data_IF_882324502846
#
_entry.id   IF_882324502846
#
_cell.length_a   1.000
_cell.length_b   1.000
_cell.length_c   1.000
_cell.angle_alpha   90.00
_cell.angle_beta   90.00
_cell.angle_gamma   90.00
#
_symmetry.space_group_name_H-M   'P 1'
#
loop_
_entity.id
_entity.type
_entity.pdbx_description
1 polymer ?
#
# COMPACT_ATOMS: atom_id res chain seq x y z
N UNK A 1 1.28 -46.33 7.10
CA UNK A 1 1.79 -45.92 6.15
C UNK A 1 0.78 -45.71 4.98
N UNK A 2 0.66 -43.95 5.06
CA UNK A 2 1.47 -43.03 5.63
C UNK A 2 0.46 -41.77 5.10
N UNK A 3 0.02 -40.99 6.36
CA UNK A 3 -0.85 -39.80 6.11
C UNK A 3 0.30 -38.80 5.58
N UNK A 4 0.02 -38.40 4.48
CA UNK A 4 0.74 -37.33 3.31
C UNK A 4 0.39 -36.50 4.37
N UNK A 5 0.85 -35.50 4.96
CA UNK A 5 1.29 -34.05 5.85
C UNK A 5 0.57 -33.06 4.67
N UNK A 6 -0.43 -32.89 4.70
CA UNK A 6 -0.75 -31.38 4.30
C UNK A 6 0.02 -30.28 4.54
N UNK A 7 1.60 -30.34 3.89
CA UNK A 7 2.12 -29.23 4.48
C UNK A 7 1.23 -27.82 4.59
N UNK A 8 1.18 -27.00 5.56
CA UNK A 8 -0.09 -25.90 4.98
C UNK A 8 0.54 -25.45 3.83
N UNK A 9 -0.19 -25.00 2.81
CA UNK A 9 0.54 -24.05 1.54
C UNK A 9 0.89 -22.57 2.01
N UNK A 10 2.28 -22.32 2.45
CA UNK A 10 2.42 -21.14 3.33
C UNK A 10 2.42 -20.17 2.38
N UNK A 11 1.58 -19.05 2.00
CA UNK A 11 1.89 -18.07 1.52
C UNK A 11 3.18 -17.50 1.00
N UNK A 12 3.74 -17.64 -0.19
CA UNK A 12 4.89 -17.28 -0.54
C UNK A 12 5.21 -15.95 -0.90
N UNK A 13 6.00 -15.33 0.16
CA UNK A 13 6.18 -13.83 0.12
C UNK A 13 7.47 -13.75 -0.08
N UNK A 14 7.58 -13.16 -1.03
CA UNK A 14 9.03 -12.93 -1.76
C UNK A 14 9.89 -11.46 -0.87
N UNK A 15 11.02 -11.38 -0.99
CA UNK A 15 11.68 -10.21 -0.37
C UNK A 15 11.12 -9.08 -1.32
N UNK A 16 10.85 -9.00 -2.83
CA UNK A 16 10.45 -7.78 -3.08
C UNK A 16 9.07 -7.44 -2.65
N UNK A 17 7.77 -8.67 -2.74
CA UNK A 17 6.69 -8.35 -1.91
C UNK A 17 6.77 -7.31 -0.41
N UNK A 18 7.53 -7.99 0.37
CA UNK A 18 8.34 -7.30 1.59
C UNK A 18 8.52 -5.96 1.46
N UNK A 19 9.73 -5.60 0.47
CA UNK A 19 9.56 -4.44 -0.18
C UNK A 19 8.73 -3.25 -0.58
N UNK A 20 8.30 -3.97 -1.26
CA UNK A 20 6.76 -3.22 -1.58
C UNK A 20 5.78 -2.97 -0.44
N UNK A 21 5.36 -3.86 0.29
CA UNK A 21 4.74 -3.92 1.48
C UNK A 21 5.25 -2.64 2.22
N UNK A 22 6.52 -2.47 2.41
CA UNK A 22 7.23 -1.37 3.68
C UNK A 22 7.05 -0.09 2.44
N UNK A 23 7.21 -0.16 1.52
CA UNK A 23 6.93 0.92 1.18
C UNK A 23 5.54 1.68 0.83
N UNK A 24 4.50 0.99 0.64
CA UNK A 24 3.05 0.67 0.98
C UNK A 24 2.73 1.88 2.48
N UNK A 25 3.44 1.08 3.50
CA UNK A 25 3.16 1.56 4.42
C UNK A 25 4.10 2.98 4.53
N UNK A 26 5.30 3.26 4.54
CA UNK A 26 5.61 4.55 4.56
C UNK A 26 4.94 5.48 3.66
N UNK A 27 4.27 5.08 2.56
CA UNK A 27 3.24 5.99 1.56
C UNK A 27 2.00 6.25 2.41
N UNK A 28 1.17 5.14 3.13
CA UNK A 28 -0.04 6.04 4.10
C UNK A 28 0.38 6.56 4.58
N UNK A 29 1.72 6.55 6.20
CA UNK A 29 2.01 7.30 6.01
C UNK A 29 2.16 8.58 6.29
N UNK A 30 3.06 9.15 4.87
CA UNK A 30 2.81 10.07 4.33
C UNK A 30 1.77 11.14 3.96
N UNK A 31 1.07 9.92 3.36
CA UNK A 31 -0.53 10.40 3.13
C UNK A 31 -1.14 11.10 3.91
N UNK A 32 -1.31 10.11 5.56
CA UNK A 32 -1.66 10.54 6.79
C UNK A 32 -1.20 12.19 7.25
N UNK A 33 0.08 11.99 7.49
CA UNK A 33 0.43 13.21 7.69
C UNK A 33 -0.12 14.67 6.49
N UNK A 34 -0.02 14.46 5.32
CA UNK A 34 -0.61 15.48 4.38
C UNK A 34 -2.02 15.75 4.66
N UNK A 35 -3.14 14.74 4.89
CA UNK A 35 -4.17 15.02 5.35
C UNK A 35 -4.31 15.41 6.50
N UNK A 36 -3.57 15.54 7.36
CA UNK A 36 -3.53 16.32 8.85
C UNK A 36 -2.99 17.71 8.70
N UNK A 37 -2.01 17.95 8.00
CA UNK A 37 -1.47 19.26 7.65
C UNK A 37 -2.55 19.72 6.66
N UNK A 38 -3.37 18.94 6.06
CA UNK A 38 -4.73 19.60 5.07
C UNK A 38 -5.55 20.44 5.70
N UNK A 39 -6.09 19.69 7.10
CA UNK A 39 -7.05 19.78 8.21
C UNK A 39 -6.86 21.09 8.97
N UNK A 40 -5.56 21.14 9.05
CA UNK A 40 -4.72 22.15 10.18
C UNK A 40 -4.44 23.17 8.95
N UNK A 41 -4.37 23.60 8.05
CA UNK A 41 -4.44 24.64 6.85
C UNK A 41 -5.84 24.77 6.83
N UNK A 42 -6.89 24.25 6.51
CA UNK A 42 -8.61 25.13 6.30
C UNK A 42 -8.75 25.13 7.71
N UNK A 43 -8.43 25.04 8.73
CA UNK A 43 -8.89 25.56 10.48
C UNK A 43 -8.13 27.15 10.53
N UNK A 44 -7.07 27.13 9.55
CA UNK A 44 -6.27 28.40 9.93
C UNK A 44 -6.64 29.23 8.76
N UNK A 45 -7.01 29.11 7.55
CA UNK A 45 -7.22 29.58 6.23
C UNK A 45 -8.25 29.16 5.66
N UNK A 46 -9.63 29.59 6.22
CA UNK A 46 -10.44 29.14 5.62
C UNK A 46 -10.78 30.12 4.41
N UNK A 47 -11.28 28.98 3.34
CA UNK A 47 -11.45 29.74 2.12
C UNK A 47 -10.49 29.83 1.40
N UNK A 48 -9.21 29.61 1.68
CA UNK A 48 -8.15 29.18 0.97
C UNK A 48 -7.56 27.70 0.36
N UNK A 49 -7.69 27.75 -0.96
CA UNK A 49 -7.07 26.23 -1.42
C UNK A 49 -5.79 25.52 -0.64
N UNK A 50 -5.89 24.60 -0.38
CA UNK A 50 -3.97 23.90 0.47
C UNK A 50 -3.05 23.22 -0.73
N UNK A 51 -2.12 24.34 0.03
CA UNK A 51 -0.98 24.48 -1.14
C UNK A 51 -0.31 23.32 -1.41
N UNK A 52 -0.07 22.27 -0.56
CA UNK A 52 0.60 20.40 -1.00
C UNK A 52 -0.54 19.51 -1.53
N UNK A 53 -1.81 20.34 -1.99
CA UNK A 53 -2.77 19.34 -2.55
C UNK A 53 -2.16 18.94 -3.90
N UNK A 54 -1.14 19.23 -4.46
CA UNK A 54 -0.91 18.03 -5.78
C UNK A 54 0.37 17.13 -5.07
N UNK A 55 1.29 17.15 -3.83
CA UNK A 55 1.40 16.20 -3.18
C UNK A 55 0.64 15.03 -2.70
N UNK A 56 -0.27 15.64 -2.25
CA UNK A 56 -1.58 14.49 -2.24
C UNK A 56 -2.25 13.81 -3.19
N UNK A 57 -2.25 14.37 -4.15
CA UNK A 57 -2.54 13.45 -5.84
C UNK A 57 -1.88 12.63 -6.08
N UNK A 58 -0.15 13.32 -6.15
CA UNK A 58 0.84 12.34 -6.50
C UNK A 58 0.97 11.19 -5.36
N UNK A 59 0.61 11.32 -3.90
CA UNK A 59 0.89 10.21 -2.95
C UNK A 59 0.04 9.22 -3.58
N UNK A 60 -1.67 9.45 -3.86
CA UNK A 60 -2.70 8.90 -3.89
C UNK A 60 -2.74 7.91 -4.83
N UNK A 61 -2.02 8.66 -6.21
CA UNK A 61 -1.48 7.91 -7.72
C UNK A 61 -0.22 7.02 -6.98
N UNK A 62 0.77 7.35 -5.82
CA UNK A 62 1.68 6.51 -5.99
C UNK A 62 1.37 5.48 -5.27
N UNK A 63 0.63 5.63 -4.06
CA UNK A 63 -0.06 4.51 -3.35
C UNK A 63 -1.26 3.01 -4.37
N UNK A 64 -1.93 4.02 -5.07
CA UNK A 64 -2.40 2.96 -6.45
C UNK A 64 -2.07 2.04 -6.87
N UNK A 65 -0.17 2.81 -7.60
CA UNK A 65 0.55 2.14 -8.67
C UNK A 65 0.88 0.82 -7.48
N UNK A 66 1.67 1.07 -6.14
CA UNK A 66 2.42 0.22 -5.31
C UNK A 66 1.42 -1.14 -4.78
N UNK A 67 0.14 -0.27 -4.55
CA UNK A 67 -0.78 -2.03 -4.31
C UNK A 67 -1.13 -2.62 -5.74
N UNK A 68 -1.09 -1.95 -6.76
CA UNK A 68 -1.31 -2.44 -8.10
C UNK A 68 -0.14 -3.56 -8.13
N UNK A 69 1.14 -3.46 -7.87
CA UNK A 69 1.99 -3.44 -8.02
C UNK A 69 2.32 -4.81 -7.51
N UNK A 70 1.93 -4.52 -5.95
CA UNK A 70 2.09 -6.04 -4.83
C UNK A 70 1.14 -7.05 -5.06
N UNK A 71 -0.14 -6.63 -5.83
CA UNK A 71 -1.23 -7.59 -6.13
C UNK A 71 -0.62 -8.44 -7.41
N UNK A 72 -0.46 -7.86 -8.24
CA UNK A 72 0.24 -8.47 -9.57
C UNK A 72 1.46 -9.38 -8.91
N UNK A 73 1.96 -9.27 -8.15
CA UNK A 73 3.85 -9.87 -7.50
C UNK A 73 2.55 -11.22 -6.53
N UNK A 74 1.99 -10.81 -5.79
CA UNK A 74 1.32 -11.80 -4.85
C UNK A 74 0.77 -12.37 -5.83
N UNK A 75 -0.22 -12.48 -7.00
CA UNK A 75 -0.54 -13.62 -8.22
C UNK A 75 -0.06 -13.75 -8.53
N UNK A 76 1.36 -13.37 -8.85
CA UNK A 76 2.30 -14.54 -9.03
C UNK A 76 2.77 -15.66 -8.87
N UNK A 77 3.00 -15.29 -8.09
CA UNK A 77 3.65 -16.65 -6.80
C UNK A 77 2.83 -17.23 -6.18
N UNK A 78 1.47 -16.56 -5.60
CA UNK A 78 0.43 -17.38 -5.00
C UNK A 78 -0.83 -17.40 -6.13
N UNK A 79 -0.53 -18.07 -7.37
CA UNK A 79 -1.48 -18.45 -8.09
C UNK A 79 -2.34 -19.38 -8.15
N UNK A 80 -1.65 -20.34 -7.11
CA UNK A 80 -1.85 -21.65 -6.91
C UNK A 80 -3.14 -21.67 -5.82
N UNK A 81 -3.08 -20.56 -5.09
CA UNK A 81 -4.00 -20.45 -3.93
C UNK A 81 -5.09 -20.09 -4.39
N UNK A 82 -5.36 -19.49 -5.17
CA UNK A 82 -6.75 -18.85 -5.95
C UNK A 82 -7.86 -19.59 -6.61
N UNK A 83 -7.24 -21.26 -6.32
CA UNK A 83 -8.95 -21.88 -6.82
C UNK A 83 -8.99 -22.83 -5.61
#
# INVERSE_FOLDING_TARGET
>A
MTKLMEEPMKEKMTEEMIQLKHLIMETVSKREQLKAEMSEWYERFPGKRFTKIDNLISIDALLSELDSNYKRLWDFHNRHLAL
#
